data_IF_302893880764
#
_entry.id   IF_302893880764
#
_cell.length_a   1.000
_cell.length_b   1.000
_cell.length_c   1.000
_cell.angle_alpha   90.00
_cell.angle_beta   90.00
_cell.angle_gamma   90.00
#
_symmetry.space_group_name_H-M   'P 1'
#
loop_
_entity.id
_entity.type
_entity.pdbx_description
1 polymer ?
#
# COMPACT_ATOMS: atom_id res chain seq x y z
N UNK A 1 12.80 27.97 -16.52
CA UNK A 1 10.92 27.33 -16.31
C UNK A 1 10.08 28.20 -15.67
N UNK A 2 8.99 28.52 -16.24
CA UNK A 2 7.88 29.41 -15.46
C UNK A 2 7.62 28.75 -13.91
N UNK A 3 7.38 29.73 -13.30
CA UNK A 3 6.18 29.69 -12.29
C UNK A 3 5.17 29.08 -12.46
N UNK A 4 4.52 29.43 -13.35
CA UNK A 4 3.71 28.74 -13.96
C UNK A 4 3.63 27.29 -13.92
N UNK A 5 4.75 26.73 -14.55
CA UNK A 5 5.04 25.30 -14.61
C UNK A 5 5.05 24.72 -13.19
N UNK A 6 6.29 24.94 -12.56
CA UNK A 6 6.59 24.53 -11.32
C UNK A 6 5.02 24.50 -10.58
N UNK A 7 4.08 25.25 -10.33
CA UNK A 7 2.95 25.56 -9.69
C UNK A 7 1.97 24.17 -10.02
N UNK A 8 1.29 24.32 -11.24
CA UNK A 8 1.18 23.51 -12.22
C UNK A 8 1.25 21.71 -11.47
N UNK A 9 3.04 21.43 -11.91
CA UNK A 9 3.27 20.43 -11.43
C UNK A 9 2.97 19.49 -9.72
N UNK A 10 3.34 20.94 -8.78
CA UNK A 10 3.26 20.66 -7.07
C UNK A 10 1.97 20.07 -7.42
N UNK A 11 0.84 20.85 -8.06
CA UNK A 11 -1.13 20.37 -7.85
C UNK A 11 -0.99 19.38 -8.44
N UNK A 12 -0.39 18.83 -9.35
CA UNK A 12 -0.72 16.96 -10.18
C UNK A 12 -0.44 16.44 -9.03
N UNK A 13 1.10 16.69 -8.60
CA UNK A 13 1.78 15.37 -7.74
C UNK A 13 0.68 15.59 -6.28
N UNK A 14 0.14 16.74 -5.95
CA UNK A 14 -0.84 16.56 -4.81
C UNK A 14 -2.12 16.00 -4.83
N UNK A 15 -2.71 16.48 -6.17
CA UNK A 15 -3.58 15.74 -6.54
C UNK A 15 -3.85 13.78 -6.72
N UNK A 16 -2.49 13.48 -7.20
CA UNK A 16 -2.08 12.12 -7.50
C UNK A 16 -1.85 11.54 -6.27
N UNK A 17 -1.10 12.11 -5.65
CA UNK A 17 -1.02 11.98 -4.17
C UNK A 17 -2.30 11.38 -3.13
N UNK A 18 -3.28 12.71 -3.26
CA UNK A 18 -4.40 12.25 -2.59
C UNK A 18 -5.44 10.95 -3.04
N UNK A 19 -5.09 11.02 -4.34
CA UNK A 19 -5.72 9.94 -5.10
C UNK A 19 -4.79 8.58 -4.45
N UNK A 20 -3.94 8.34 -4.75
CA UNK A 20 -3.20 7.01 -4.14
C UNK A 20 -3.21 6.67 -2.85
N UNK A 21 -3.64 7.55 -1.57
CA UNK A 21 -3.79 7.81 -0.70
C UNK A 21 -4.63 7.43 0.05
N UNK A 22 -5.77 7.27 -0.97
CA UNK A 22 -7.77 6.90 -0.90
C UNK A 22 -7.37 5.34 -1.19
N UNK A 23 -6.94 5.25 -2.52
CA UNK A 23 -6.86 3.87 -2.73
C UNK A 23 -6.15 2.98 -1.43
N UNK A 24 -4.77 3.45 -0.83
CA UNK A 24 -3.97 2.31 0.19
C UNK A 24 -5.14 2.64 1.41
N UNK A 25 -6.04 3.67 1.69
CA UNK A 25 -6.91 3.58 2.93
C UNK A 25 -8.37 1.96 2.22
N UNK A 26 -8.51 2.29 1.42
CA UNK A 26 -9.80 1.42 0.65
C UNK A 26 -9.15 -0.13 0.43
N UNK A 27 -7.75 -0.04 0.06
CA UNK A 27 -7.00 -1.58 0.47
C UNK A 27 -6.73 -2.28 1.67
N UNK A 28 -6.42 -1.61 2.52
CA UNK A 28 -6.05 -1.52 3.60
C UNK A 28 -7.77 -1.77 4.18
N UNK A 29 -8.38 -1.58 4.19
CA UNK A 29 -9.76 -1.96 4.65
C UNK A 29 -9.72 -3.75 4.10
N UNK A 30 -9.61 -3.53 2.85
CA UNK A 30 -10.01 -4.71 2.08
C UNK A 30 -8.96 -6.04 2.71
N UNK A 31 -7.51 -5.55 3.29
CA UNK A 31 -7.15 -6.88 3.25
C UNK A 31 -7.50 -7.00 4.79
N UNK A 32 -8.54 -6.27 5.93
CA UNK A 32 -8.73 -6.19 7.26
C UNK A 32 -9.94 -7.35 7.09
N UNK A 33 -10.79 -7.07 5.96
CA UNK A 33 -11.77 -8.11 5.92
C UNK A 33 -11.64 -8.90 5.28
N UNK A 34 -10.37 -9.18 4.76
CA UNK A 34 -9.97 -10.39 4.11
C UNK A 34 -9.22 -11.46 5.38
N UNK A 35 -8.66 -10.80 6.33
CA UNK A 35 -7.65 -11.20 7.22
C UNK A 35 -8.94 -11.98 8.15
N UNK A 36 -10.07 -11.04 8.96
CA UNK A 36 -11.53 -11.57 9.50
C UNK A 36 -11.79 -12.92 8.53
N UNK A 37 -11.96 -12.92 7.22
CA UNK A 37 -12.98 -13.88 6.66
C UNK A 37 -11.52 -14.97 6.52
N UNK A 38 -10.50 -14.86 6.61
CA UNK A 38 -9.52 -16.16 6.73
C UNK A 38 -9.48 -16.76 8.15
N UNK A 39 -9.70 -15.85 9.68
CA UNK A 39 -9.98 -16.24 10.51
C UNK A 39 -11.54 -17.23 10.71
N UNK A 40 -12.13 -16.55 10.00
CA UNK A 40 -13.53 -17.49 10.18
C UNK A 40 -13.36 -18.92 9.15
N UNK A 41 -12.64 -18.64 8.08
CA UNK A 41 -12.73 -20.43 7.67
C UNK A 41 -11.86 -20.84 8.22
N UNK A 42 -10.73 -20.47 8.90
CA UNK A 42 -9.97 -21.37 9.82
C UNK A 42 -10.12 -22.03 10.95
N UNK A 43 -11.48 -20.82 12.08
CA UNK A 43 -12.68 -21.54 13.06
C UNK A 43 -13.43 -22.49 12.86
N UNK A 44 -14.25 -22.37 11.06
CA UNK A 44 -14.77 -23.53 10.88
C UNK A 44 -13.91 -24.95 9.88
N UNK A 45 -13.11 -24.69 10.23
CA UNK A 45 -11.86 -25.64 9.43
C UNK A 45 -12.37 -25.80 7.84
N UNK A 46 -13.07 -24.80 7.30
CA UNK A 46 -12.73 -25.11 5.69
C UNK A 46 -11.98 -24.10 5.22
N UNK A 47 -11.14 -25.34 4.68
CA UNK A 47 -9.78 -25.71 3.99
C UNK A 47 -10.07 -24.83 2.62
N UNK A 48 -11.01 -24.77 1.98
CA UNK A 48 -11.34 -23.99 0.98
C UNK A 48 -11.78 -23.03 0.83
N UNK A 49 -12.53 -22.34 1.42
CA UNK A 49 -12.89 -20.88 1.80
C UNK A 49 -11.58 -20.30 2.09
N UNK A 50 -10.75 -21.21 2.81
CA UNK A 50 -9.54 -20.68 3.44
C UNK A 50 -8.46 -20.17 2.03
N UNK A 51 -8.29 -21.24 1.11
CA UNK A 51 -7.50 -20.52 0.07
C UNK A 51 -8.36 -19.62 -0.98
N UNK A 52 -9.53 -20.02 -0.94
CA UNK A 52 -9.71 -18.82 -1.60
C UNK A 52 -9.76 -17.15 -1.37
N UNK A 53 -10.18 -17.09 0.08
CA UNK A 53 -9.03 -15.90 0.78
C UNK A 53 -8.38 -16.05 0.77
N UNK A 54 -7.54 -16.54 1.15
CA UNK A 54 -5.84 -16.33 0.99
C UNK A 54 -5.17 -15.84 -0.72
N UNK A 55 -5.83 -16.58 -1.34
CA UNK A 55 -5.31 -16.13 -2.63
C UNK A 55 -5.79 -14.60 -2.94
N UNK A 56 -6.76 -14.44 -2.16
CA UNK A 56 -7.48 -12.82 -2.65
C UNK A 56 -6.80 -11.65 -1.81
N UNK A 57 -6.52 -12.44 -0.68
CA UNK A 57 -5.33 -11.18 0.54
C UNK A 57 -4.05 -10.88 -0.41
N UNK A 58 -3.50 -12.17 -1.00
CA UNK A 58 -2.14 -11.81 -1.72
C UNK A 58 -2.29 -10.59 -2.78
N UNK A 59 -3.16 -10.68 -3.53
CA UNK A 59 -3.66 -9.66 -4.67
C UNK A 59 -3.83 -8.24 -4.16
N UNK A 60 -4.60 -8.43 -3.19
CA UNK A 60 -4.90 -7.30 -2.43
C UNK A 60 -3.90 -6.56 -1.73
N UNK A 61 -2.89 -6.76 -1.15
CA UNK A 61 -1.47 -6.81 -0.84
C UNK A 61 -0.35 -6.12 -2.13
N UNK A 62 -0.49 -7.02 -3.09
CA UNK A 62 0.33 -6.41 -3.82
C UNK A 62 -0.67 -5.18 -4.49
N UNK A 63 -1.39 -5.00 -5.01
CA UNK A 63 -2.33 -3.47 -4.81
C UNK A 63 -1.83 -2.37 -3.87
N UNK A 64 -2.13 -2.78 -2.99
CA UNK A 64 -1.84 -1.77 -1.30
C UNK A 64 -0.31 -1.84 -1.47
N UNK A 65 0.86 -2.07 -2.29
CA UNK A 65 2.36 -2.34 -2.64
C UNK A 65 2.12 -1.09 -3.53
N UNK A 66 1.97 -1.47 -4.36
CA UNK A 66 2.00 -0.50 -5.83
C UNK A 66 1.08 0.57 -5.72
N UNK A 67 0.37 0.62 -4.72
CA UNK A 67 -0.48 1.93 -4.71
C UNK A 67 0.61 3.02 -3.49
N UNK A 68 1.08 2.48 -2.72
CA UNK A 68 2.24 2.98 -1.69
C UNK A 68 3.33 3.61 -2.65
N UNK A 69 4.16 2.41 -3.89
CA UNK A 69 5.09 2.75 -4.17
C UNK A 69 5.06 4.27 -4.71
N UNK A 70 3.96 4.85 -5.40
CA UNK A 70 3.50 6.31 -5.77
C UNK A 70 4.03 7.38 -4.86
N UNK A 71 3.41 7.56 -3.90
CA UNK A 71 3.13 8.73 -2.86
C UNK A 71 4.26 9.03 -2.13
N UNK A 72 5.14 7.63 -1.97
CA UNK A 72 5.66 7.51 -0.93
C UNK A 72 7.06 8.53 -0.73
N UNK A 73 8.22 8.22 -2.26
CA UNK A 73 9.26 9.11 -2.51
C UNK A 73 8.87 10.43 -2.36
N UNK A 74 7.55 11.19 -2.86
CA UNK A 74 7.30 12.19 -2.46
C UNK A 74 7.09 12.63 -1.13
N UNK A 75 6.57 11.71 -0.10
CA UNK A 75 6.33 12.21 0.87
C UNK A 75 7.60 12.40 1.50
N UNK A 76 8.19 11.04 1.38
CA UNK A 76 9.66 10.96 2.05
C UNK A 76 10.39 12.38 1.80
N UNK A 77 10.37 12.91 0.34
CA UNK A 77 11.09 14.41 0.22
C UNK A 77 10.42 15.45 0.98
N UNK A 78 8.75 15.22 1.01
CA UNK A 78 8.49 16.25 1.75
C UNK A 78 8.54 16.50 3.19
N UNK A 79 8.95 14.71 4.10
CA UNK A 79 8.81 15.05 5.36
C UNK A 79 10.80 14.78 5.66
N UNK A 80 11.68 15.33 4.53
CA UNK A 80 12.94 15.19 4.50
C UNK A 80 13.33 13.60 5.83
N UNK A 81 12.70 12.73 5.17
CA UNK A 81 13.10 11.39 5.65
C UNK A 81 14.26 10.88 4.36
N UNK A 82 15.08 9.97 4.80
CA UNK A 82 16.15 8.87 4.56
C UNK A 82 15.37 7.53 4.55
N UNK A 83 16.01 6.97 3.25
CA UNK A 83 15.74 5.43 3.17
C UNK A 83 16.33 4.73 4.02
N UNK A 84 16.27 4.05 5.72
CA UNK A 84 16.71 3.19 5.88
C UNK A 84 16.98 1.86 4.93
N UNK A 85 18.10 1.76 4.52
CA UNK A 85 18.46 0.51 4.21
C UNK A 85 18.20 -0.07 5.30
N UNK A 86 17.14 -1.64 4.93
CA UNK A 86 16.77 -2.41 5.62
C UNK A 86 18.37 -3.34 5.86
N UNK A 87 19.01 -3.32 7.01
CA UNK A 87 20.52 -3.59 7.55
C UNK A 87 19.96 -5.08 7.24
N UNK A 88 20.76 -6.14 6.22
CA UNK A 88 20.17 -7.37 5.82
C UNK A 88 21.34 -7.58 6.98
N UNK A 89 20.28 -8.47 7.97
CA UNK A 89 20.66 -9.50 8.77
C UNK A 89 21.72 -10.43 8.13
N UNK A 90 22.22 -10.04 7.71
CA UNK A 90 23.96 -11.58 7.20
C UNK A 90 23.80 -12.35 8.33
N UNK A 91 22.99 -13.65 8.58
CA UNK A 91 22.93 -14.25 9.18
C UNK A 91 24.31 -14.81 9.12
N UNK A 92 25.39 -14.59 10.56
CA UNK A 92 26.97 -15.26 10.67
C UNK A 92 26.50 -16.62 11.31
#
# INVERSE_FOLDING_TARGET
>A
MSEALQRAEITRDARLNGAHLAEIEEEANNVLDLIIALRVAARENDAEAGQEVLAELVVTLEHLVDHARFPLPSLKAQLDLEDEEATTLETQ
#
